data_IF_337616360900
#
_entry.id   IF_337616360900
#
_cell.length_a   1.000
_cell.length_b   1.000
_cell.length_c   1.000
_cell.angle_alpha   90.00
_cell.angle_beta   90.00
_cell.angle_gamma   90.00
#
_symmetry.space_group_name_H-M   'P 1'
#
loop_
_entity.id
_entity.type
_entity.pdbx_description
1 polymer ?
#
# COMPACT_ATOMS: atom_id res chain seq x y z
N UNK A 1 5.13 19.47 -3.74
CA UNK A 1 4.08 19.39 -3.03
C UNK A 1 3.90 19.32 -1.66
N UNK A 2 3.86 19.35 -0.87
CA UNK A 2 4.28 18.02 0.64
C UNK A 2 2.74 17.52 1.29
N UNK A 3 3.22 16.60 1.49
CA UNK A 3 2.35 14.99 2.01
C UNK A 3 1.79 15.53 3.79
N UNK A 4 1.86 16.79 4.31
CA UNK A 4 1.36 17.53 5.72
C UNK A 4 0.19 17.25 6.12
N UNK A 5 -0.76 17.22 4.75
CA UNK A 5 -2.01 17.31 4.73
C UNK A 5 -2.45 15.78 5.50
N UNK A 6 -1.86 14.52 5.16
CA UNK A 6 -2.17 13.23 5.55
C UNK A 6 -1.63 12.42 6.16
N UNK A 7 -0.03 13.39 6.45
CA UNK A 7 0.81 12.35 7.40
C UNK A 7 0.54 12.06 8.70
N UNK A 8 -0.37 12.78 9.44
CA UNK A 8 -1.53 12.08 10.13
C UNK A 8 -2.15 11.19 10.58
N UNK A 9 -2.74 11.16 8.90
CA UNK A 9 -3.61 9.68 8.95
C UNK A 9 -2.77 8.69 8.47
N UNK A 10 -1.59 8.72 7.51
CA UNK A 10 -0.42 8.03 7.02
C UNK A 10 0.23 7.00 8.45
N UNK A 11 0.87 7.82 9.56
CA UNK A 11 1.52 7.91 10.87
C UNK A 11 0.07 6.64 11.77
N UNK A 12 -1.47 7.36 11.71
CA UNK A 12 -2.53 6.18 12.74
C UNK A 12 -2.40 4.72 11.70
N UNK A 13 -2.53 4.51 10.32
CA UNK A 13 -3.13 4.10 9.58
C UNK A 13 -1.85 3.04 10.02
N UNK A 14 -0.52 3.17 9.31
CA UNK A 14 1.18 2.63 9.81
C UNK A 14 1.05 2.13 11.31
N UNK A 15 0.97 2.76 12.51
CA UNK A 15 0.53 2.44 13.66
C UNK A 15 -0.48 1.37 14.03
N UNK A 16 -1.47 1.51 13.11
CA UNK A 16 -3.09 0.15 13.39
C UNK A 16 -2.17 -0.99 12.66
N UNK A 17 -1.72 -0.88 11.31
CA UNK A 17 -1.42 -2.37 11.01
C UNK A 17 -0.24 -2.63 11.62
N UNK A 18 0.71 -1.84 12.51
CA UNK A 18 1.99 -2.80 12.76
C UNK A 18 2.85 -1.95 11.64
N UNK A 19 3.07 -1.65 10.59
CA UNK A 19 3.20 -1.05 9.43
C UNK A 19 4.81 0.28 9.97
N UNK A 20 5.62 -0.14 8.90
CA UNK A 20 7.03 0.89 9.28
C UNK A 20 6.42 1.67 7.81
N UNK A 21 6.11 3.12 7.99
CA UNK A 21 5.63 4.35 7.09
C UNK A 21 7.15 4.38 6.63
N UNK A 22 7.81 4.66 5.63
CA UNK A 22 8.82 5.07 4.82
C UNK A 22 8.34 6.45 4.26
N UNK A 23 9.06 7.54 4.65
CA UNK A 23 8.85 8.80 4.12
C UNK A 23 9.88 9.76 3.19
N UNK A 24 10.36 8.28 2.67
CA UNK A 24 11.88 9.23 1.70
C UNK A 24 11.83 7.86 0.98
N UNK A 25 12.20 8.58 -1.03
CA UNK A 25 12.89 6.62 -1.76
C UNK A 25 14.02 8.08 -2.44
N UNK A 26 15.30 7.61 -1.66
CA UNK A 26 16.75 8.34 -1.82
C UNK A 26 16.88 10.15 -1.46
N UNK A 27 16.71 10.56 -2.60
CA UNK A 27 16.66 12.34 -2.16
C UNK A 27 15.12 12.64 -2.61
N UNK A 28 13.90 11.41 -2.52
CA UNK A 28 13.09 12.12 -2.80
C UNK A 28 11.71 12.36 -1.83
N UNK A 29 10.85 13.18 -1.44
CA UNK A 29 9.77 12.70 -0.15
C UNK A 29 8.92 12.01 -0.93
N UNK A 30 8.52 10.92 -0.38
CA UNK A 30 8.01 9.55 -0.61
C UNK A 30 6.80 9.26 0.32
N UNK A 31 5.44 8.56 0.04
CA UNK A 31 4.45 7.90 1.16
C UNK A 31 4.67 6.25 1.10
N UNK A 32 5.47 5.74 1.55
CA UNK A 32 4.64 4.18 1.26
C UNK A 32 4.76 3.01 2.58
N UNK A 33 4.79 2.13 2.44
CA UNK A 33 4.70 0.85 3.15
C UNK A 33 5.15 -0.39 2.48
N UNK A 34 5.41 -1.35 3.08
CA UNK A 34 5.51 -2.75 2.80
C UNK A 34 4.82 -3.54 3.72
N UNK A 35 4.07 -4.44 3.14
CA UNK A 35 3.53 -5.25 4.03
C UNK A 35 3.53 -7.09 3.52
N UNK A 36 3.92 -8.07 3.89
CA UNK A 36 4.19 -9.20 3.19
C UNK A 36 3.20 -10.53 4.24
N UNK A 37 3.01 -11.69 3.71
CA UNK A 37 2.70 -12.52 4.10
C UNK A 37 2.87 -13.89 3.45
N UNK A 38 3.76 -14.36 4.23
CA UNK A 38 4.60 -15.72 3.48
C UNK A 38 5.65 -15.43 2.05
N UNK A 39 5.58 -15.80 1.20
CA UNK A 39 6.68 -15.57 0.15
C UNK A 39 5.62 -14.59 -0.72
N UNK A 40 4.86 -13.54 -0.55
CA UNK A 40 4.32 -12.61 -0.85
C UNK A 40 4.93 -11.04 -0.58
N UNK A 41 4.62 -10.31 -1.20
CA UNK A 41 5.52 -8.64 -0.93
C UNK A 41 4.09 -7.43 -1.37
N UNK A 42 3.67 -6.90 -0.54
CA UNK A 42 2.93 -5.72 -1.55
C UNK A 42 3.52 -4.56 -1.03
N UNK A 43 3.30 -3.58 -1.73
CA UNK A 43 3.57 -2.32 -1.38
C UNK A 43 2.46 -1.25 -1.46
N UNK A 44 2.05 -0.31 -0.28
CA UNK A 44 1.04 0.72 -0.57
C UNK A 44 1.81 1.57 -0.87
N UNK A 45 2.06 2.78 -1.72
CA UNK A 45 2.67 4.51 -1.81
C UNK A 45 1.42 5.55 -1.92
N UNK A 46 1.89 6.51 -1.97
CA UNK A 46 0.84 7.69 -2.04
C UNK A 46 1.71 8.90 -2.41
N UNK A 47 0.86 9.46 -4.19
CA UNK A 47 1.60 10.80 -4.67
C UNK A 47 1.69 11.62 -3.59
N UNK A 48 2.21 12.73 -3.48
CA UNK A 48 2.13 14.13 -3.24
C UNK A 48 0.44 14.74 -3.22
N UNK A 49 -0.35 15.37 -2.12
CA UNK A 49 -1.61 15.67 -2.39
C UNK A 49 -1.63 17.29 -3.61
N UNK A 50 -2.66 16.87 -4.48
CA UNK A 50 -2.54 17.86 -5.44
C UNK A 50 -4.17 18.76 -4.79
N UNK A 51 -4.15 19.55 -4.68
CA UNK A 51 -5.74 20.51 -4.27
C UNK A 51 -6.33 19.46 -2.87
N UNK A 52 -7.55 18.63 -3.09
CA UNK A 52 -8.28 18.25 -1.97
C UNK A 52 -8.38 16.56 -2.18
N UNK A 53 -7.09 15.96 -3.38
CA UNK A 53 -7.00 14.61 -3.80
C UNK A 53 -5.98 14.15 -3.49
N UNK A 54 -5.60 13.18 -3.19
CA UNK A 54 -4.39 12.29 -3.64
C UNK A 54 -4.35 10.78 -4.01
N UNK A 55 -3.50 10.47 -4.62
CA UNK A 55 -3.28 9.07 -5.05
C UNK A 55 -2.58 8.31 -4.11
N UNK A 56 -3.67 6.91 -4.30
CA UNK A 56 -3.22 5.71 -3.44
C UNK A 56 -2.97 4.51 -4.23
N UNK A 57 -1.93 3.87 -4.08
CA UNK A 57 -1.23 2.64 -5.20
C UNK A 57 -1.51 1.53 -4.38
N UNK A 58 -1.44 1.03 -5.06
CA UNK A 58 -1.05 -0.36 -4.50
C UNK A 58 -0.33 -1.52 -5.30
N UNK A 59 0.88 -2.05 -5.32
CA UNK A 59 1.53 -3.15 -6.18
C UNK A 59 1.86 -4.75 -5.22
N UNK A 60 1.97 -5.13 -6.03
CA UNK A 60 3.02 -6.65 -5.53
C UNK A 60 4.43 -6.33 -6.51
N UNK A 61 5.18 -6.48 -4.93
CA UNK A 61 6.93 -6.03 -5.33
C UNK A 61 7.19 -7.42 -5.76
N UNK A 62 6.75 -8.31 -4.86
CA UNK A 62 7.63 -10.37 -5.38
C UNK A 62 6.74 -10.50 -6.18
N UNK A 63 7.81 -10.86 -7.46
CA UNK A 63 6.41 -11.48 -8.87
C UNK A 63 6.64 -12.70 -9.00
N UNK A 64 5.56 -13.56 -8.35
CA UNK A 64 5.77 -14.81 -8.84
C UNK A 64 5.51 -14.84 -10.09
N UNK A 65 6.34 -15.44 -11.04
CA UNK A 65 6.36 -15.02 -12.67
C UNK A 65 5.77 -14.48 -13.37
N UNK A 66 4.53 -14.62 -13.16
CA UNK A 66 3.08 -14.91 -14.12
C UNK A 66 2.14 -13.97 -13.57
N UNK A 67 2.01 -13.18 -12.58
CA UNK A 67 0.84 -12.15 -12.27
C UNK A 67 1.20 -10.89 -11.81
N UNK A 68 0.77 -9.84 -12.21
CA UNK A 68 0.83 -8.15 -11.49
C UNK A 68 -0.43 -7.94 -10.87
N UNK A 69 -0.16 -7.75 -10.03
CA UNK A 69 -1.37 -7.16 -9.29
C UNK A 69 -0.60 -5.64 -8.80
N UNK A 70 -1.63 -4.63 -8.98
CA UNK A 70 -2.02 -3.44 -9.47
C UNK A 70 -3.27 -2.61 -9.22
N UNK A 71 -3.40 -1.89 -7.91
CA UNK A 71 -4.44 -0.87 -8.17
C UNK A 71 -3.99 0.53 -7.28
N UNK A 72 -4.98 1.41 -8.48
CA UNK A 72 -4.69 3.01 -8.13
C UNK A 72 -6.14 3.38 -7.87
N UNK A 73 -6.34 4.21 -6.95
CA UNK A 73 -7.30 5.07 -6.60
C UNK A 73 -6.31 6.70 -6.44
N UNK A 74 -8.02 7.71 -6.53
CA UNK A 74 -7.72 9.11 -6.39
C UNK A 74 -8.83 9.11 -5.59
N UNK A 75 -8.74 9.71 -3.96
CA UNK A 75 -9.55 9.78 -3.41
C UNK A 75 -9.59 11.26 -2.69
N UNK A 76 -10.33 11.73 -1.99
CA UNK A 76 -10.33 13.17 -1.19
C UNK A 76 -9.38 13.11 -0.28
N UNK A 77 -8.52 13.74 0.43
CA UNK A 77 -7.84 13.69 1.48
C UNK A 77 -8.80 12.94 2.56
N UNK A 78 -9.47 13.65 2.77
CA UNK A 78 -10.25 13.39 3.83
C UNK A 78 -10.90 11.57 4.32
N UNK A 79 -10.75 11.09 3.27
CA UNK A 79 -11.03 9.78 2.78
C UNK A 79 -9.96 8.70 2.71
N UNK A 80 -8.44 9.56 2.58
CA UNK A 80 -7.04 8.86 2.98
C UNK A 80 -7.20 7.65 4.01
N UNK A 81 -7.57 7.69 5.19
CA UNK A 81 -7.62 6.54 6.04
C UNK A 81 -8.37 5.25 5.67
N UNK A 82 -9.45 5.38 4.88
CA UNK A 82 -10.31 4.62 4.42
C UNK A 82 -9.83 3.91 3.40
N UNK A 83 -9.16 4.41 2.37
CA UNK A 83 -8.74 4.13 0.91
C UNK A 83 -7.25 3.28 1.26
N UNK A 84 -6.70 3.96 2.39
CA UNK A 84 -5.77 2.83 2.81
C UNK A 84 -6.05 1.43 3.65
N UNK A 85 -7.02 1.49 4.24
CA UNK A 85 -7.47 0.62 4.98
C UNK A 85 -7.86 -0.78 3.83
N UNK A 86 -8.90 0.22 2.74
CA UNK A 86 -9.05 -0.68 1.42
C UNK A 86 -7.86 -1.68 1.03
N UNK A 87 -6.79 -0.66 0.47
CA UNK A 87 -5.68 -0.94 0.26
C UNK A 87 -4.81 -2.06 0.64
N UNK A 88 -5.29 -2.22 1.78
CA UNK A 88 -4.16 -2.99 2.85
C UNK A 88 -5.34 -4.29 2.99
N UNK A 89 -6.34 -4.61 3.07
CA UNK A 89 -7.11 -5.37 2.84
C UNK A 89 -6.87 -6.32 1.45
N UNK A 90 -7.28 -5.25 0.72
CA UNK A 90 -7.26 -6.14 -0.74
C UNK A 90 -5.77 -6.45 -1.01
N UNK A 91 -4.63 -6.20 -0.75
CA UNK A 91 -3.59 -6.71 -0.54
C UNK A 91 -3.38 -7.95 0.27
N UNK A 92 -3.74 -7.81 1.15
CA UNK A 92 -3.78 -9.21 2.12
C UNK A 92 -5.35 -10.12 1.69
N UNK A 93 -6.07 -10.08 0.91
CA UNK A 93 -6.74 -10.96 0.32
C UNK A 93 -5.97 -11.32 -0.48
N UNK A 94 -5.60 -11.15 -1.78
CA UNK A 94 -4.83 -11.00 -3.08
C UNK A 94 -3.57 -11.99 -2.34
N UNK A 95 -2.58 -11.51 -1.29
CA UNK A 95 -1.58 -12.67 -1.23
C UNK A 95 -2.45 -14.10 -0.14
N UNK A 96 -3.27 -13.81 0.39
CA UNK A 96 -3.55 -15.33 0.78
C UNK A 96 -4.52 -16.21 -0.08
N UNK A 97 -5.01 -15.79 -1.26
CA UNK A 97 -5.74 -16.71 -2.12
C UNK A 97 -4.47 -17.31 -3.36
N UNK A 98 -3.44 -16.57 -3.20
CA UNK A 98 -2.50 -17.37 -4.02
C UNK A 98 -1.24 -17.98 -2.58
N UNK A 99 -1.16 -17.72 -1.31
CA UNK A 99 -0.75 -18.58 -0.93
C UNK A 99 -1.85 -20.05 -0.52
N UNK A 100 -2.37 -19.93 -0.57
CA UNK A 100 -3.53 -21.08 -0.83
C UNK A 100 -3.14 -22.25 -2.06
N UNK A 101 -3.02 -21.13 -3.40
CA UNK A 101 -3.06 -21.96 -4.32
C UNK A 101 -1.67 -22.48 -4.81
N UNK A 102 -0.38 -22.06 -4.30
CA UNK A 102 0.82 -22.64 -4.06
C UNK A 102 1.22 -23.95 -3.43
N UNK A 103 0.08 -24.65 -2.79
CA UNK A 103 0.06 -25.74 -1.63
C UNK A 103 0.29 -26.76 -2.41
N UNK A 104 0.40 -27.18 -3.36
CA UNK A 104 -0.05 -28.44 -4.57
C UNK A 104 1.23 -28.63 -5.58
N UNK A 105 2.39 -29.64 -4.97
CA UNK A 105 2.91 -30.12 -5.60
C UNK A 105 3.37 -31.13 -4.94
N UNK A 106 2.67 -32.58 -4.60
CA UNK A 106 3.17 -33.39 -4.11
C UNK A 106 3.80 -34.47 -5.27
#
# INVERSE_FOLDING_TARGET
>A
MSYAAIDSALDRWAEKHDLQLLKQNGNDEARFAYFSRGDFCCQISLDPPVGDTVAVHLWSIEVLEHEDFSHHWTVPTFEVSAALDAAFEQGCRWMTSHSTASGWRG
#
